data_IF_793598640784
#
_entry.id   IF_793598640784
#
_cell.length_a   1.000
_cell.length_b   1.000
_cell.length_c   1.000
_cell.angle_alpha   90.00
_cell.angle_beta   90.00
_cell.angle_gamma   90.00
#
_symmetry.space_group_name_H-M   'P 1'
#
loop_
_entity.id
_entity.type
_entity.pdbx_description
1 polymer ?
#
# COMPACT_ATOMS: atom_id res chain seq x y z
N UNK A 1 18.87 25.60 -7.08
CA UNK A 1 17.98 24.30 -5.51
C UNK A 1 17.32 23.92 -7.26
N UNK A 2 18.06 22.96 -8.02
CA UNK A 2 16.71 22.40 -8.98
C UNK A 2 15.27 22.24 -8.61
N UNK A 3 14.93 21.39 -7.93
CA UNK A 3 13.71 21.13 -7.09
C UNK A 3 12.93 22.16 -7.00
N UNK A 4 13.19 23.49 -6.16
CA UNK A 4 12.62 24.88 -6.18
C UNK A 4 12.28 25.30 -7.71
N UNK A 5 12.87 25.40 -8.57
CA UNK A 5 13.18 25.97 -9.88
C UNK A 5 11.93 25.31 -10.71
N UNK A 6 12.45 23.83 -10.55
CA UNK A 6 11.13 22.95 -11.08
C UNK A 6 9.98 23.02 -10.76
N UNK A 7 9.47 22.83 -9.37
CA UNK A 7 8.02 23.37 -9.30
C UNK A 7 7.49 24.70 -9.07
N UNK A 8 8.63 25.86 -9.23
CA UNK A 8 7.97 26.83 -9.55
C UNK A 8 7.69 26.96 -11.25
N UNK A 9 8.30 26.25 -11.97
CA UNK A 9 7.91 25.95 -13.52
C UNK A 9 6.96 25.54 -13.46
N UNK A 10 6.04 24.36 -12.81
CA UNK A 10 5.30 23.82 -12.93
C UNK A 10 4.01 24.51 -12.25
N UNK A 11 4.02 25.40 -11.65
CA UNK A 11 3.07 25.88 -10.79
C UNK A 11 2.53 27.25 -11.89
N UNK A 12 3.70 27.72 -12.60
CA UNK A 12 3.39 28.72 -13.53
C UNK A 12 2.68 28.64 -15.17
N UNK A 13 3.22 27.09 -14.95
CA UNK A 13 2.42 26.25 -16.31
C UNK A 13 1.06 26.09 -16.47
N UNK A 14 0.74 25.63 -14.74
CA UNK A 14 -0.56 25.12 -14.26
C UNK A 14 -1.78 26.38 -14.46
N UNK A 15 -1.30 27.56 -14.07
CA UNK A 15 -1.94 29.04 -13.78
C UNK A 15 -1.80 29.73 -15.22
N UNK A 16 -1.13 28.80 -16.34
CA UNK A 16 -1.70 29.25 -17.78
C UNK A 16 -2.46 28.60 -18.60
N UNK A 17 -2.33 27.12 -18.24
CA UNK A 17 -2.31 26.41 -19.20
C UNK A 17 -3.47 25.33 -18.49
N UNK A 18 -3.89 25.74 -17.30
CA UNK A 18 -4.79 24.78 -16.33
C UNK A 18 -4.96 23.88 -15.68
N UNK A 19 -4.20 22.53 -16.22
CA UNK A 19 -3.65 21.63 -16.04
C UNK A 19 -2.21 20.74 -15.54
N UNK A 20 -1.78 20.40 -14.70
CA UNK A 20 -0.39 19.86 -14.67
C UNK A 20 -0.47 18.57 -15.88
N UNK A 21 1.05 18.83 -16.97
CA UNK A 21 1.34 17.45 -17.52
C UNK A 21 0.45 16.58 -18.18
N UNK A 22 0.00 15.96 -18.75
CA UNK A 22 -1.29 14.34 -18.30
C UNK A 22 0.04 13.30 -17.41
N UNK A 23 1.42 13.33 -18.47
CA UNK A 23 2.09 12.06 -18.42
C UNK A 23 2.13 11.80 -16.48
N UNK A 24 1.97 12.72 -16.13
CA UNK A 24 2.18 12.06 -14.55
C UNK A 24 1.45 12.58 -13.29
N UNK A 25 0.54 12.62 -13.51
CA UNK A 25 -0.79 12.58 -12.85
C UNK A 25 -1.93 12.08 -13.47
N UNK A 26 -3.40 11.25 -13.31
CA UNK A 26 -4.06 11.23 -13.33
C UNK A 26 -5.33 12.15 -12.70
N UNK A 27 -6.34 12.12 -13.15
CA UNK A 27 -7.14 13.02 -12.37
C UNK A 27 -8.95 12.43 -12.31
N UNK A 28 -9.54 12.34 -11.35
CA UNK A 28 -11.14 12.08 -11.67
C UNK A 28 -11.79 13.12 -10.74
N UNK A 29 -12.90 13.12 -10.80
CA UNK A 29 -13.74 13.30 -9.39
C UNK A 29 -15.07 12.18 -8.87
N UNK A 30 -15.03 12.69 -7.43
CA UNK A 30 -15.69 11.62 -7.25
C UNK A 30 -17.10 12.59 -6.19
N UNK A 31 -18.49 12.19 -6.34
CA UNK A 31 -19.07 12.95 -5.78
C UNK A 31 -19.65 11.89 -4.35
N UNK A 32 -19.41 12.39 -3.26
CA UNK A 32 -19.09 11.64 -1.72
C UNK A 32 -20.08 12.61 -0.83
N UNK A 33 -19.85 11.91 -0.08
CA UNK A 33 -21.06 12.93 1.17
C UNK A 33 -20.89 14.44 1.57
N UNK A 34 -19.55 14.18 1.68
CA UNK A 34 -18.75 15.80 1.94
C UNK A 34 -19.09 16.66 0.41
N UNK A 35 -19.41 16.33 -0.64
CA UNK A 35 -19.69 17.02 -1.90
C UNK A 35 -18.72 16.27 -2.89
N UNK A 36 -18.34 17.34 -4.12
CA UNK A 36 -17.36 16.84 -4.92
C UNK A 36 -16.04 17.03 -4.69
N UNK A 37 -15.95 16.07 -4.85
CA UNK A 37 -13.71 15.84 -4.55
C UNK A 37 -12.91 15.29 -5.96
N UNK A 38 -11.82 16.80 -6.01
CA UNK A 38 -11.00 16.18 -7.34
C UNK A 38 -10.14 15.44 -7.13
N UNK A 39 -9.78 14.32 -7.58
CA UNK A 39 -8.59 13.33 -6.75
C UNK A 39 -8.26 13.40 -8.24
N UNK A 40 -6.52 14.03 -7.65
CA UNK A 40 -5.54 13.50 -8.66
C UNK A 40 -4.02 12.85 -7.98
N UNK A 41 -3.58 11.75 -8.74
CA UNK A 41 -2.80 11.08 -8.25
C UNK A 41 -1.36 10.55 -9.13
N UNK A 42 -0.30 10.37 -8.34
CA UNK A 42 0.62 9.96 -8.98
C UNK A 42 0.20 8.52 -10.03
N UNK A 43 0.80 8.13 -11.36
CA UNK A 43 0.66 7.14 -12.14
C UNK A 43 0.73 5.55 -11.81
N UNK A 44 1.47 5.81 -10.76
CA UNK A 44 1.34 4.38 -9.78
C UNK A 44 0.62 3.90 -9.24
N UNK A 45 -0.71 4.96 -9.00
CA UNK A 45 -2.32 4.51 -8.64
C UNK A 45 -3.09 4.38 -9.69
N UNK A 46 -2.59 4.31 -10.90
CA UNK A 46 -3.25 4.06 -12.25
C UNK A 46 -4.20 2.65 -11.64
N UNK A 47 -5.80 3.05 -12.53
CA UNK A 47 -6.73 2.17 -12.17
C UNK A 47 -7.98 2.68 -10.81
N UNK A 48 -7.51 3.18 -10.10
CA UNK A 48 -7.66 3.95 -9.03
C UNK A 48 -9.37 4.65 -9.54
N UNK A 49 -10.93 4.21 -9.18
CA UNK A 49 -11.89 4.66 -9.60
C UNK A 49 -12.42 5.70 -8.96
N UNK A 50 -12.44 5.80 -7.87
CA UNK A 50 -13.17 6.35 -6.65
C UNK A 50 -12.08 7.09 -5.70
N UNK A 51 -12.80 7.73 -4.44
CA UNK A 51 -11.82 8.43 -3.37
C UNK A 51 -11.52 7.53 -2.67
N UNK A 52 -12.42 6.28 -1.96
CA UNK A 52 -11.57 5.35 -1.48
C UNK A 52 -10.77 4.53 -1.53
N UNK A 53 -10.42 3.91 -3.19
CA UNK A 53 -9.60 2.93 -3.53
C UNK A 53 -8.23 3.56 -3.76
N UNK A 54 -8.71 5.00 -4.38
CA UNK A 54 -6.95 6.13 -4.07
C UNK A 54 -6.14 6.26 -2.77
N UNK A 55 -7.22 6.60 -1.51
CA UNK A 55 -6.89 6.18 -0.20
C UNK A 55 -6.73 4.87 -0.10
N UNK A 56 -6.73 4.06 -0.20
CA UNK A 56 -7.02 2.45 0.14
C UNK A 56 -4.80 1.96 -0.45
N UNK A 57 -5.39 2.50 -1.79
CA UNK A 57 -3.74 1.88 -2.44
C UNK A 57 -2.58 2.75 -2.17
N UNK A 58 -2.82 4.19 -1.35
CA UNK A 58 -2.03 5.24 -0.99
C UNK A 58 -1.43 5.01 0.47
N UNK A 59 -2.46 3.73 0.78
CA UNK A 59 -2.05 3.79 2.44
C UNK A 59 -1.56 2.23 2.66
N UNK A 60 -2.05 1.62 1.71
CA UNK A 60 -1.50 0.37 1.72
C UNK A 60 -0.34 0.51 1.38
N UNK A 61 0.33 1.27 0.63
CA UNK A 61 1.68 1.46 0.09
C UNK A 61 2.70 1.90 1.17
N UNK A 62 2.30 2.06 2.34
CA UNK A 62 3.38 2.06 3.32
C UNK A 62 3.89 0.98 3.81
N UNK A 63 5.54 1.09 3.55
CA UNK A 63 6.12 0.10 4.49
C UNK A 63 6.95 0.42 5.83
N UNK A 64 7.79 -0.57 6.26
CA UNK A 64 8.53 -0.33 7.18
C UNK A 64 9.68 0.37 7.12
N UNK A 65 9.74 1.41 7.82
CA UNK A 65 10.33 2.88 7.64
C UNK A 65 10.48 3.74 6.73
N UNK A 66 9.18 3.93 6.13
CA UNK A 66 8.60 4.98 5.59
C UNK A 66 7.84 6.09 6.55
N UNK A 67 7.91 7.14 5.85
CA UNK A 67 7.18 8.40 6.89
C UNK A 67 5.81 8.88 5.81
N UNK A 68 4.84 9.16 6.70
CA UNK A 68 3.38 9.42 6.10
C UNK A 68 3.72 11.23 6.35
N UNK A 69 3.72 12.27 5.21
CA UNK A 69 3.62 13.63 4.89
C UNK A 69 2.14 13.85 4.70
N UNK A 70 1.64 14.95 5.62
CA UNK A 70 0.43 15.36 5.07
C UNK A 70 0.82 16.36 4.75
N UNK A 71 0.34 17.25 3.17
CA UNK A 71 0.78 18.09 3.03
C UNK A 71 -0.55 19.26 2.59
N UNK A 72 -0.69 19.98 3.74
CA UNK A 72 -2.07 20.81 3.47
C UNK A 72 -2.21 22.41 3.41
N UNK A 73 -2.81 22.87 2.00
CA UNK A 73 -2.90 24.14 1.48
C UNK A 73 -3.96 24.39 1.59
N UNK A 74 -3.80 24.53 3.10
CA UNK A 74 -5.63 24.92 4.22
C UNK A 74 -5.87 25.98 5.13
N UNK A 75 -6.59 26.26 5.55
CA UNK A 75 -6.38 27.16 6.66
C UNK A 75 -6.15 26.30 7.76
N UNK A 76 -5.38 26.67 8.61
CA UNK A 76 -5.40 25.52 10.43
C UNK A 76 -6.63 26.35 11.30
N UNK A 77 -6.72 27.44 11.27
CA UNK A 77 -7.20 28.35 11.95
C UNK A 77 -9.02 27.88 12.52
N UNK A 78 -9.54 27.93 13.64
CA UNK A 78 -10.82 28.31 13.53
C UNK A 78 -11.87 26.62 13.19
N UNK A 79 -13.20 26.45 13.64
CA UNK A 79 -13.86 25.86 13.23
C UNK A 79 -13.63 23.60 13.00
N UNK A 80 -12.53 23.79 13.81
CA UNK A 80 -12.28 22.04 14.16
C UNK A 80 -11.32 21.88 13.34
N UNK A 81 -11.10 23.00 12.16
CA UNK A 81 -9.75 22.04 11.13
C UNK A 81 -8.98 21.39 11.15
N UNK A 82 -7.87 21.83 12.55
CA UNK A 82 -7.03 21.65 13.00
C UNK A 82 -6.82 20.13 13.24
N UNK A 83 -7.84 19.96 14.49
CA UNK A 83 -8.68 18.85 15.21
C UNK A 83 -8.42 17.74 13.92
N UNK A 84 -9.28 17.94 12.70
CA UNK A 84 -9.80 17.11 11.98
C UNK A 84 -8.54 16.37 11.26
N UNK A 85 -7.63 17.40 10.87
CA UNK A 85 -6.28 17.14 9.97
C UNK A 85 -5.07 16.76 10.91
N UNK A 86 -5.39 16.48 12.09
CA UNK A 86 -4.10 15.89 13.02
C UNK A 86 -4.79 14.37 13.52
N UNK A 87 -6.19 14.36 13.36
CA UNK A 87 -7.05 12.92 13.45
C UNK A 87 -6.72 12.30 12.20
N UNK A 88 -6.27 12.36 10.88
CA UNK A 88 -6.14 11.93 9.72
C UNK A 88 -4.48 11.54 10.09
N UNK A 89 -3.75 12.34 10.28
CA UNK A 89 -2.39 12.36 10.26
C UNK A 89 -1.43 11.28 11.19
N UNK A 90 -2.36 11.44 12.62
CA UNK A 90 -2.80 10.30 13.41
C UNK A 90 -2.74 9.31 13.42
N UNK A 91 -4.18 9.32 13.06
CA UNK A 91 -4.33 7.40 12.37
C UNK A 91 -3.61 7.17 11.71
N UNK A 92 -3.38 7.52 10.71
CA UNK A 92 -2.08 6.60 9.83
C UNK A 92 -0.80 6.39 10.44
N UNK A 93 -0.35 7.34 11.34
CA UNK A 93 0.46 6.80 12.03
C UNK A 93 0.52 5.72 12.99
N UNK A 94 -0.50 6.24 13.95
CA UNK A 94 -0.50 4.87 14.83
C UNK A 94 -1.40 3.56 13.83
N UNK A 95 -1.74 3.56 13.29
CA UNK A 95 -2.18 2.27 12.37
C UNK A 95 -1.15 1.66 11.46
N UNK A 96 0.08 2.26 11.13
CA UNK A 96 0.54 1.68 9.94
C UNK A 96 2.73 1.96 10.61
N UNK A 97 2.30 1.78 11.94
CA UNK A 97 3.64 2.29 12.98
C UNK A 97 4.23 3.35 11.88
N UNK A 98 4.17 4.31 11.25
CA UNK A 98 5.60 4.99 10.81
C UNK A 98 5.18 6.72 11.47
N UNK A 99 6.34 6.90 11.44
CA UNK A 99 6.26 8.30 11.27
C UNK A 99 5.61 9.13 10.30
N UNK A 100 4.76 10.43 11.01
CA UNK A 100 4.38 11.52 10.38
C UNK A 100 4.47 13.06 10.72
N UNK A 101 4.35 13.57 9.59
CA UNK A 101 4.60 15.15 9.42
C UNK A 101 3.49 15.76 8.79
N UNK A 102 3.03 17.05 9.44
CA UNK A 102 2.12 18.30 8.59
C UNK A 102 2.39 19.19 8.23
N UNK A 103 2.80 19.04 7.12
CA UNK A 103 3.19 20.55 6.56
C UNK A 103 2.33 21.68 6.27
N UNK A 104 2.43 22.39 5.85
CA UNK A 104 1.56 23.67 5.87
C UNK A 104 2.36 24.41 4.13
N UNK A 105 1.43 24.29 3.69
CA UNK A 105 1.47 24.62 2.17
C UNK A 105 1.56 26.40 2.23
N UNK A 106 2.13 27.24 1.42
CA UNK A 106 3.04 26.58 0.79
C UNK A 106 4.72 26.89 1.24
N UNK A 107 4.69 26.85 2.85
CA UNK A 107 5.35 27.13 3.78
C UNK A 107 6.77 26.67 3.30
N UNK A 108 6.31 25.28 3.64
CA UNK A 108 6.71 23.55 3.39
C UNK A 108 7.98 23.77 2.25
N UNK A 109 7.40 24.10 0.78
CA UNK A 109 8.24 23.70 -0.36
C UNK A 109 9.49 24.50 -0.61
N UNK A 110 9.79 25.16 -0.13
CA UNK A 110 10.92 25.71 0.12
C UNK A 110 11.86 25.23 1.43
N UNK A 111 11.57 24.33 2.25
CA UNK A 111 12.23 23.57 3.28
C UNK A 111 12.31 22.21 3.19
N UNK A 112 11.50 21.46 4.05
CA UNK A 112 11.03 20.18 4.02
C UNK A 112 10.72 19.21 2.21
N UNK A 113 9.60 20.17 1.91
CA UNK A 113 9.64 19.66 0.77
C UNK A 113 10.50 19.76 -0.33
N UNK A 114 11.54 19.91 0.02
CA UNK A 114 12.84 19.61 -0.60
C UNK A 114 13.55 18.22 -0.20
N UNK A 115 13.21 17.87 0.76
CA UNK A 115 13.53 16.53 1.15
C UNK A 115 12.45 15.44 0.70
N UNK A 116 10.97 16.16 0.72
CA UNK A 116 10.05 14.94 0.13
C UNK A 116 10.39 14.84 -1.02
N UNK A 117 10.83 15.81 -2.40
CA UNK A 117 11.49 15.53 -3.67
C UNK A 117 12.71 14.86 -3.78
N UNK A 118 14.10 15.41 -3.18
CA UNK A 118 15.70 15.17 -3.32
C UNK A 118 16.15 14.13 -2.54
N UNK A 119 15.32 13.72 -1.36
CA UNK A 119 15.75 12.44 -0.39
C UNK A 119 15.80 11.15 -0.96
N UNK A 120 15.25 10.38 0.15
CA UNK A 120 15.02 8.87 -0.55
C UNK A 120 13.26 8.61 -0.69
N UNK A 121 13.04 7.58 -1.21
CA UNK A 121 11.99 7.44 -1.59
C UNK A 121 11.20 6.61 -0.54
N UNK A 122 11.05 7.17 0.44
CA UNK A 122 10.46 6.95 1.83
C UNK A 122 9.39 7.32 2.08
N UNK A 123 8.75 8.30 1.22
CA UNK A 123 7.61 9.17 1.56
C UNK A 123 6.18 8.52 0.97
N UNK A 124 5.08 8.47 1.59
CA UNK A 124 3.95 9.14 1.51
C UNK A 124 3.01 10.26 1.54
N UNK A 125 2.51 10.65 0.47
CA UNK A 125 2.17 11.99 0.51
C UNK A 125 0.58 12.09 0.10
N UNK A 126 0.07 12.49 0.98
CA UNK A 126 -1.74 12.92 0.86
C UNK A 126 -1.09 14.48 0.75
N UNK A 127 -1.96 15.13 -0.27
CA UNK A 127 -1.84 16.93 0.02
C UNK A 127 -3.23 17.04 -0.32
N UNK A 128 -3.69 17.99 0.42
CA UNK A 128 -5.01 19.10 0.35
C UNK A 128 -4.78 20.30 -0.09
N UNK A 129 -5.70 20.31 -0.84
CA UNK A 129 -6.27 21.76 -1.30
C UNK A 129 -7.73 22.13 -1.42
N UNK A 130 -8.34 23.04 -1.01
CA UNK A 130 -9.93 23.49 -1.11
C UNK A 130 -10.33 24.44 -1.42
N UNK A 131 -11.66 24.36 -2.12
CA UNK A 131 -11.87 26.03 -2.43
C UNK A 131 -11.93 27.12 -1.33
N UNK A 132 -11.37 28.49 -1.39
CA UNK A 132 -12.11 29.26 -0.09
C UNK A 132 -13.59 29.74 -0.28
N UNK A 133 -14.06 29.42 1.29
CA UNK A 133 -14.90 29.87 1.33
C UNK A 133 -15.36 31.21 1.08
N UNK A 134 -14.07 31.82 1.64
CA UNK A 134 -13.74 33.69 1.22
C UNK A 134 -12.56 33.45 0.52
N UNK A 135 -12.21 33.73 -0.82
CA UNK A 135 -11.34 33.95 -1.91
C UNK A 135 -10.72 35.32 -1.28
N UNK A 136 -9.23 35.84 -1.66
CA UNK A 136 -9.08 36.98 -1.77
C UNK A 136 -8.38 37.23 -2.91
N UNK A 137 -9.21 38.21 -3.85
CA UNK A 137 -8.66 38.54 -5.06
C UNK A 137 -7.17 39.26 -4.92
N UNK A 138 -6.33 38.81 -5.91
CA UNK A 138 -4.99 39.22 -6.49
C UNK A 138 -5.07 40.18 -7.35
N UNK A 139 -4.30 41.14 -7.19
CA UNK A 139 -4.02 42.21 -8.27
C UNK A 139 -3.78 41.88 -9.78
N UNK A 140 -3.86 42.24 -10.57
CA UNK A 140 -4.23 41.87 -12.05
C UNK A 140 -2.93 41.43 -12.46
N UNK A 141 -1.87 42.38 -12.10
CA UNK A 141 -0.07 41.79 -12.74
C UNK A 141 0.29 40.23 -11.96
N UNK A 142 -0.53 40.26 -10.79
CA UNK A 142 -0.27 38.63 -10.34
C UNK A 142 -0.42 37.66 -11.06
N UNK A 143 0.19 36.14 -11.02
CA UNK A 143 0.50 35.08 -11.97
C UNK A 143 -0.97 34.52 -11.48
N UNK A 144 -1.86 34.26 -10.75
CA UNK A 144 -3.42 33.65 -10.37
C UNK A 144 -3.96 34.81 -9.74
N UNK A 145 -5.52 34.44 -10.29
CA UNK A 145 -6.93 35.97 -10.32
C UNK A 145 -6.90 36.13 -8.43
N UNK A 146 -6.45 34.82 -7.58
CA UNK A 146 -6.85 34.76 -6.43
C UNK A 146 -5.86 34.32 -5.35
N UNK A 147 -6.08 34.47 -3.71
CA UNK A 147 -5.18 33.56 -3.14
C UNK A 147 -5.39 31.72 -3.44
N UNK A 148 -6.74 31.67 -3.45
CA UNK A 148 -7.44 30.08 -3.27
C UNK A 148 -6.72 29.57 -4.68
N UNK A 149 -6.84 30.52 -6.26
CA UNK A 149 -6.73 29.70 -7.44
C UNK A 149 -5.21 29.60 -6.85
N UNK A 150 -4.07 30.64 -6.24
CA UNK A 150 -2.84 30.06 -6.07
C UNK A 150 -2.10 28.95 -5.27
N UNK A 151 -2.93 28.81 -4.30
CA UNK A 151 -2.82 27.87 -3.68
C UNK A 151 -3.13 26.17 -3.98
N UNK A 152 -3.99 26.38 -4.88
CA UNK A 152 -4.86 25.02 -6.26
C UNK A 152 -4.00 24.78 -6.97
N UNK A 153 -3.18 26.06 -7.01
CA UNK A 153 -1.82 25.43 -8.14
C UNK A 153 -0.51 25.27 -7.93
N UNK A 154 -0.25 25.67 -6.56
CA UNK A 154 0.89 25.25 -5.74
C UNK A 154 0.92 23.98 -5.48
N UNK A 155 -0.78 23.29 -4.98
CA UNK A 155 -1.06 22.08 -4.64
C UNK A 155 -0.72 21.30 -5.79
N UNK A 156 -1.08 21.35 -6.95
CA UNK A 156 -0.69 20.59 -8.21
C UNK A 156 0.46 20.60 -8.74
N UNK A 157 1.00 21.79 -8.55
CA UNK A 157 2.19 21.83 -9.07
C UNK A 157 3.50 20.70 -8.26
N UNK A 158 3.20 20.60 -6.77
CA UNK A 158 3.43 19.74 -5.68
C UNK A 158 3.16 18.64 -6.08
N UNK A 159 2.53 18.09 -6.05
CA UNK A 159 1.84 16.88 -7.16
C UNK A 159 2.83 16.13 -8.02
N UNK A 160 2.65 17.27 -9.13
CA UNK A 160 3.42 16.65 -10.71
C UNK A 160 4.88 17.06 -10.42
N UNK A 161 5.14 17.10 -9.39
CA UNK A 161 6.58 17.70 -8.93
C UNK A 161 6.94 16.01 -8.54
N UNK A 162 6.48 15.52 -7.28
CA UNK A 162 6.50 14.76 -6.52
C UNK A 162 6.11 13.24 -7.58
N UNK A 163 5.00 13.32 -8.35
CA UNK A 163 5.14 12.42 -9.43
C UNK A 163 6.02 12.08 -10.50
N UNK A 164 6.58 13.44 -10.78
CA UNK A 164 7.96 12.86 -11.69
C UNK A 164 9.11 12.29 -10.68
N UNK A 165 9.07 12.37 -9.72
CA UNK A 165 10.39 11.85 -9.31
C UNK A 165 9.94 10.39 -8.72
N UNK A 166 8.24 9.58 -8.74
CA UNK A 166 8.10 8.48 -8.88
C UNK A 166 8.05 8.62 -6.81
N UNK A 167 7.28 9.42 -6.65
CA UNK A 167 7.11 9.66 -5.13
C UNK A 167 5.41 9.05 -5.45
N UNK A 168 5.52 8.39 -4.35
CA UNK A 168 3.76 7.82 -3.68
C UNK A 168 3.06 9.21 -3.25
N UNK A 169 2.51 9.80 -4.24
CA UNK A 169 1.24 10.59 -4.12
C UNK A 169 0.21 11.30 -4.02
N UNK A 170 -1.18 11.63 -3.50
CA UNK A 170 -2.47 11.83 -3.92
C UNK A 170 -2.93 13.29 -3.99
N UNK A 171 -3.38 13.69 -4.85
CA UNK A 171 -3.78 15.05 -4.03
C UNK A 171 -5.79 14.94 -3.87
N UNK A 172 -5.87 15.52 -2.86
CA UNK A 172 -7.45 15.75 -2.60
C UNK A 172 -7.72 17.26 -2.81
N UNK A 173 -8.38 17.61 -3.81
CA UNK A 173 -9.55 19.29 -4.11
C UNK A 173 -10.60 18.93 -3.46
N UNK A 174 -10.93 19.79 -2.44
CA UNK A 174 -12.21 19.62 -1.63
C UNK A 174 -13.17 20.65 -1.87
N UNK A 175 -14.23 20.75 -2.01
CA UNK A 175 -15.78 21.56 -2.85
C UNK A 175 -15.27 22.72 -1.76
N UNK A 176 -14.86 22.41 -0.34
CA UNK A 176 -14.64 23.58 0.66
C UNK A 176 -13.65 23.25 1.84
N UNK A 177 -13.51 24.31 2.82
CA UNK A 177 -12.18 24.28 3.64
C UNK A 177 -12.93 24.39 4.92
N UNK A 178 -14.07 23.97 4.95
CA UNK A 178 -14.94 23.96 6.50
C UNK A 178 -14.43 22.71 7.06
N UNK A 179 -14.45 23.10 8.71
CA UNK A 179 -15.04 22.14 9.73
C UNK A 179 -15.19 20.70 9.47
N UNK A 180 -16.36 20.91 9.02
CA UNK A 180 -16.73 19.71 8.61
C UNK A 180 -16.93 18.62 7.33
N UNK A 181 -16.62 19.73 6.05
CA UNK A 181 -15.59 18.82 5.39
C UNK A 181 -14.45 17.71 5.64
N UNK A 182 -13.50 18.91 6.10
CA UNK A 182 -12.49 18.00 6.76
C UNK A 182 -12.58 16.72 8.02
N UNK A 183 -13.48 16.62 9.24
CA UNK A 183 -14.05 15.96 9.83
C UNK A 183 -14.50 14.85 8.70
N UNK A 184 -15.19 14.76 7.47
CA UNK A 184 -16.14 13.98 6.94
C UNK A 184 -14.78 13.23 6.07
N UNK A 185 -13.58 14.05 5.64
CA UNK A 185 -12.11 13.76 5.10
C UNK A 185 -11.86 12.95 6.14
N UNK A 186 -11.84 13.16 7.48
CA UNK A 186 -11.01 12.38 8.51
C UNK A 186 -11.75 10.85 8.74
N UNK A 187 -13.09 11.09 8.62
CA UNK A 187 -14.09 9.77 8.75
C UNK A 187 -13.78 9.06 7.60
N UNK A 188 -13.66 8.70 6.45
CA UNK A 188 -13.46 8.48 5.01
C UNK A 188 -11.79 7.65 5.43
N UNK A 189 -11.08 8.41 5.75
CA UNK A 189 -9.76 8.14 5.91
C UNK A 189 -9.45 6.98 7.17
N UNK A 190 -10.20 7.38 8.57
CA UNK A 190 -10.84 6.36 9.58
C UNK A 190 -11.33 5.02 8.85
N UNK A 191 -12.02 4.67 7.84
CA UNK A 191 -12.81 4.27 7.54
C UNK A 191 -12.07 2.98 6.41
N UNK A 192 -11.28 4.01 5.36
CA UNK A 192 -10.11 3.04 4.81
C UNK A 192 -9.02 2.51 5.42
N UNK A 193 -8.49 3.13 6.83
CA UNK A 193 -7.71 2.76 7.64
C UNK A 193 -8.21 1.12 8.30
N UNK A 194 -9.39 1.23 8.11
CA UNK A 194 -10.39 -0.23 9.13
C UNK A 194 -10.34 -1.22 8.10
N UNK A 195 -10.32 -0.57 6.72
CA UNK A 195 -10.82 -1.90 5.86
C UNK A 195 -9.01 -2.74 5.60
N UNK A 196 -8.00 -1.63 5.45
CA UNK A 196 -6.43 -2.13 5.31
C UNK A 196 -6.61 -2.65 6.57
N UNK A 197 -6.85 -2.98 7.88
CA UNK A 197 -5.92 -3.70 8.92
C UNK A 197 -7.29 -4.82 9.10
N UNK A 198 -8.52 -4.97 8.08
CA UNK A 198 -8.93 -6.12 8.19
C UNK A 198 -8.39 -7.03 7.38
N UNK A 199 -8.46 -6.30 6.32
CA UNK A 199 -8.03 -6.97 4.52
C UNK A 199 -6.50 -7.87 5.59
N UNK A 200 -5.52 -7.11 5.80
CA UNK A 200 -4.17 -7.36 6.59
C UNK A 200 -4.27 -8.66 7.33
N UNK A 201 -5.29 -8.42 8.17
CA UNK A 201 -5.51 -9.25 9.38
C UNK A 201 -6.15 -10.87 8.96
N UNK A 202 -6.77 -10.56 7.94
CA UNK A 202 -7.05 -11.51 6.91
C UNK A 202 -6.50 -12.75 6.25
N UNK A 203 -5.16 -11.79 5.40
CA UNK A 203 -4.32 -12.25 4.78
C UNK A 203 -3.90 -12.87 5.64
N UNK A 204 -3.18 -12.06 6.88
CA UNK A 204 -2.15 -13.09 7.90
C UNK A 204 -2.87 -14.56 8.41
N UNK A 205 -3.86 -14.45 8.60
CA UNK A 205 -4.65 -15.21 9.19
C UNK A 205 -4.51 -16.86 7.44
N UNK A 206 -5.00 -16.32 6.86
CA UNK A 206 -4.85 -17.44 5.66
C UNK A 206 -3.52 -17.96 5.68
N UNK A 207 -2.38 -16.82 5.54
CA UNK A 207 -1.33 -17.36 5.80
C UNK A 207 -0.72 -18.27 6.83
N UNK A 208 -1.55 -18.24 8.13
CA UNK A 208 -1.10 -19.10 9.39
C UNK A 208 -1.96 -20.56 8.94
N UNK A 209 -2.67 -20.45 8.38
CA UNK A 209 -3.53 -21.87 8.07
C UNK A 209 -3.52 -22.46 6.78
N UNK A 210 -1.73 -21.81 6.14
CA UNK A 210 -1.27 -23.03 5.04
C UNK A 210 -0.09 -23.32 5.43
N UNK A 211 0.83 -22.68 6.60
CA UNK A 211 2.14 -23.10 7.21
C UNK A 211 0.95 -24.27 8.19
N UNK A 212 0.12 -23.60 8.25
CA UNK A 212 -0.22 -25.30 9.39
C UNK A 212 -0.44 -26.55 8.99
N UNK A 213 -1.54 -26.26 7.43
CA UNK A 213 -1.92 -27.46 6.96
C UNK A 213 -0.38 -27.71 6.17
N UNK A 214 0.55 -27.12 5.80
CA UNK A 214 1.75 -27.94 5.27
C UNK A 214 2.42 -28.21 6.37
N UNK A 215 2.50 -27.74 7.37
CA UNK A 215 3.38 -28.95 9.13
C UNK A 215 2.51 -29.84 8.83
N UNK A 216 1.35 -30.13 8.95
CA UNK A 216 1.21 -31.73 9.26
C UNK A 216 1.59 -32.41 7.64
N UNK A 217 0.81 -31.70 6.53
CA UNK A 217 1.24 -32.80 5.48
C UNK A 217 2.77 -33.01 5.14
N UNK A 218 3.72 -32.28 6.63
CA UNK A 218 5.34 -32.84 6.35
C UNK A 218 5.22 -33.91 7.15
N UNK A 219 4.58 -33.67 8.51
CA UNK A 219 4.87 -35.15 8.96
C UNK A 219 3.84 -35.96 8.93
N UNK A 220 3.15 -36.06 8.10
CA UNK A 220 2.56 -36.83 7.39
C UNK A 220 3.31 -37.60 6.75
N UNK A 221 4.20 -37.58 5.54
CA UNK A 221 5.38 -37.85 4.80
C UNK A 221 6.54 -38.57 5.70
N UNK A 222 6.73 -37.59 6.57
CA UNK A 222 7.99 -38.21 7.72
C UNK A 222 7.77 -39.91 8.27
N UNK A 223 6.16 -39.95 8.60
CA UNK A 223 5.92 -41.40 9.23
C UNK A 223 5.55 -42.19 8.58
N UNK A 224 5.07 -42.01 7.02
CA UNK A 224 5.25 -42.84 5.78
C UNK A 224 6.33 -43.28 5.76
N UNK A 225 7.43 -42.47 5.47
CA UNK A 225 9.00 -42.73 4.86
C UNK A 225 9.46 -43.61 6.13
N UNK A 226 9.28 -43.20 7.64
CA UNK A 226 9.69 -44.09 8.87
C UNK A 226 9.12 -45.67 8.80
N UNK A 227 8.03 -45.39 8.55
CA UNK A 227 7.29 -46.81 8.45
C UNK A 227 7.99 -47.28 7.17
N UNK A 228 8.29 -47.22 5.91
CA UNK A 228 8.73 -48.22 4.40
C UNK A 228 10.32 -48.12 5.09
N UNK A 229 10.84 -47.32 5.60
CA UNK A 229 12.85 -48.15 6.13
C UNK A 229 12.29 -48.99 7.71
N UNK A 230 11.21 -49.11 8.74
CA UNK A 230 10.72 -49.94 9.41
C UNK A 230 10.55 -51.48 8.57
N UNK A 231 10.01 -51.11 7.61
CA UNK A 231 9.33 -52.62 7.02
C UNK A 231 10.66 -53.16 6.08
N UNK A 232 11.20 -52.27 5.61
CA UNK A 232 12.77 -52.93 4.77
C UNK A 232 13.99 -53.71 5.74
N UNK A 233 14.18 -52.81 7.15
CA UNK A 233 15.40 -53.35 8.65
C UNK A 233 14.12 -54.84 8.37
N UNK A 234 13.24 -55.22 8.83
CA UNK A 234 12.74 -56.31 9.48
C UNK A 234 12.86 -57.37 8.54
N UNK A 235 13.22 -57.39 6.96
CA UNK A 235 12.78 -57.83 5.49
C UNK A 235 14.53 -58.36 5.52
N UNK A 236 15.25 -57.45 6.16
CA UNK A 236 16.90 -58.17 5.80
C UNK A 236 17.47 -58.74 7.04
N UNK A 237 16.67 -59.39 8.18
CA UNK A 237 16.88 -59.85 9.35
C UNK A 237 16.71 -61.40 9.40
N UNK A 238 15.67 -61.71 7.89
CA UNK A 238 15.72 -63.30 8.34
C UNK A 238 16.49 -64.06 8.05
N UNK A 239 17.20 -64.92 9.08
CA UNK A 239 18.49 -66.09 8.67
C UNK A 239 18.33 -66.65 7.84
N UNK A 240 19.42 -66.79 6.71
CA UNK A 240 19.61 -67.59 5.73
C UNK A 240 20.64 -69.05 6.66
N UNK A 241 19.88 -69.45 7.46
CA UNK A 241 20.57 -70.97 8.06
C UNK A 241 19.35 -72.06 7.93
N UNK A 242 18.91 -72.38 7.14
CA UNK A 242 18.40 -73.76 7.04
C UNK A 242 18.84 -74.60 6.07
N UNK A 243 20.30 -75.01 6.42
CA UNK A 243 20.24 -76.81 5.76
C UNK A 243 19.80 -77.34 5.51
N UNK A 244 18.82 -77.78 4.76
CA UNK A 244 18.64 -79.49 3.83
C UNK A 244 19.40 -80.09 3.89
N UNK A 245 19.49 -81.15 4.98
CA UNK A 245 19.58 -82.47 5.28
C UNK A 245 19.46 -83.15 4.11
N UNK A 246 19.59 -83.65 3.46
CA UNK A 246 19.64 -84.48 2.18
C UNK A 246 19.46 -86.00 2.85
N UNK A 247 18.18 -86.44 2.76
CA UNK A 247 18.22 -87.77 2.93
C UNK A 247 17.83 -88.64 1.81
N UNK A 248 18.86 -89.34 2.25
CA UNK A 248 18.78 -90.64 1.25
C UNK A 248 17.74 -91.69 1.12
N UNK A 249 16.99 -91.77 -0.15
CA UNK A 249 15.81 -93.11 -0.15
C UNK A 249 16.42 -93.90 -1.11
N UNK A 250 16.62 -95.02 -0.45
CA UNK A 250 17.44 -96.12 -1.31
C UNK A 250 16.04 -96.73 -1.91
N UNK A 251 16.61 -96.85 -3.32
CA UNK A 251 15.88 -97.54 -4.78
C UNK A 251 15.76 -99.18 -3.93
N UNK A 252 14.44 -99.67 -4.16
CA UNK A 252 14.57 -101.78 -4.15
C UNK A 252 14.62 -101.89 -6.04
N UNK A 253 15.21 -103.04 -6.31
CA UNK A 253 15.33 -103.10 -7.33
C UNK A 253 14.21 -104.16 -7.37
N UNK A 254 14.09 -104.73 -8.96
CA UNK A 254 12.98 -106.30 -8.55
C UNK A 254 11.67 -105.72 -8.90
N UNK A 255 10.78 -106.19 -10.53
CA UNK A 255 11.39 -107.34 -11.59
C UNK A 255 10.03 -107.26 -12.12
N UNK A 256 10.58 -107.73 -13.26
CA UNK A 256 10.37 -107.92 -14.60
C UNK A 256 8.83 -108.83 -14.63
N UNK A 257 7.94 -108.91 -15.36
CA UNK A 257 7.60 -109.35 -16.61
C UNK A 257 6.22 -109.33 -17.16
N UNK A 258 6.34 -109.91 -18.46
CA UNK A 258 5.05 -109.93 -19.37
C UNK A 258 4.00 -109.78 -18.99
N UNK A 259 3.34 -109.52 -20.24
CA UNK A 259 2.19 -109.83 -21.21
C UNK A 259 1.01 -108.24 -21.68
#
# INVERSE_FOLDING_TARGET
>A
QPDVASAKAEVLDILKNGQPEPDFTEVFTDEVDMGRVEVSFAPMFEGCEDLHETLYALLSSIQPGDFFALNAFLPFTGEGRREAIEQIRHGVAESFGCVSCLEVGPRYLHSTGQLQKGGPNMGVFLILSADELKDIPLPEEAAAPSLGELAKAQAAGDLATLAKRGRRCVHLHLPDNSGVTLRQLAQVVDDVIADILTDRALAEAAAMAEDEELAEATVVVEAAEASETAVEAEFVDAPQDAEVEAAEVAVPEGETDEA
#
